data_IF_558970621363
#
_entry.id   IF_558970621363
#
_cell.length_a   1.000
_cell.length_b   1.000
_cell.length_c   1.000
_cell.angle_alpha   90.00
_cell.angle_beta   90.00
_cell.angle_gamma   90.00
#
_symmetry.space_group_name_H-M   'P 1'
#
loop_
_entity.id
_entity.type
_entity.pdbx_description
1 polymer ?
#
# COMPACT_ATOMS: atom_id res chain seq x y z
N UNK A 1 24.06 -7.55 24.85
CA UNK A 1 23.80 -7.04 23.10
C UNK A 1 22.41 -7.79 23.08
N UNK A 2 21.76 -7.82 22.29
CA UNK A 2 20.32 -8.77 21.67
C UNK A 2 20.71 -10.21 20.90
N UNK A 3 22.31 -10.15 20.08
CA UNK A 3 22.31 -11.63 19.41
C UNK A 3 21.13 -12.39 19.13
N UNK A 4 20.50 -11.29 17.60
CA UNK A 4 19.48 -11.60 16.69
C UNK A 4 20.31 -12.88 16.06
N UNK A 5 19.31 -13.45 15.38
CA UNK A 5 19.34 -14.54 14.62
C UNK A 5 19.59 -14.27 12.93
N UNK A 6 18.65 -12.83 12.87
CA UNK A 6 18.86 -12.66 11.16
C UNK A 6 18.13 -10.76 10.93
N UNK A 7 18.60 -10.28 10.52
CA UNK A 7 17.90 -8.88 10.34
C UNK A 7 17.27 -8.72 8.85
N UNK A 8 16.18 -8.20 9.45
CA UNK A 8 15.23 -8.06 8.26
C UNK A 8 14.88 -6.80 7.47
N UNK A 9 15.44 -6.59 6.38
CA UNK A 9 15.66 -5.09 5.89
C UNK A 9 14.90 -5.04 4.56
N UNK A 10 15.17 -3.85 4.39
CA UNK A 10 14.01 -2.90 2.47
C UNK A 10 15.08 -2.14 2.18
N UNK A 11 15.86 -1.69 2.85
CA UNK A 11 17.13 -0.53 1.76
C UNK A 11 18.22 -1.02 1.75
N UNK A 12 18.19 -0.94 -0.13
CA UNK A 12 19.39 -1.55 -0.40
C UNK A 12 20.79 -1.00 -0.26
N UNK A 13 20.71 0.58 0.12
CA UNK A 13 22.15 0.84 0.91
C UNK A 13 22.49 -0.06 2.40
N UNK A 14 21.50 0.25 3.08
CA UNK A 14 21.51 -0.66 4.10
C UNK A 14 22.07 -2.29 4.04
N UNK A 15 21.58 -2.45 2.72
CA UNK A 15 21.81 -4.00 2.95
C UNK A 15 23.43 -4.13 1.93
N UNK A 16 24.05 -3.41 1.36
CA UNK A 16 25.18 -3.39 1.06
C UNK A 16 26.06 -3.28 2.28
N UNK A 17 25.96 -2.98 3.28
CA UNK A 17 26.52 -2.84 4.76
C UNK A 17 26.54 -4.28 5.30
N UNK A 18 26.30 -5.36 4.36
CA UNK A 18 26.27 -6.48 4.71
C UNK A 18 27.86 -7.10 4.78
N UNK A 19 28.78 -6.40 4.48
CA UNK A 19 30.76 -6.54 4.02
C UNK A 19 30.81 -6.16 5.70
N UNK A 20 30.46 -5.65 6.41
CA UNK A 20 30.64 -5.66 7.67
C UNK A 20 30.07 -6.50 8.56
N UNK A 21 29.21 -7.67 8.38
CA UNK A 21 28.96 -8.42 9.27
C UNK A 21 27.85 -9.87 8.34
N UNK A 22 28.79 -10.34 7.72
CA UNK A 22 29.08 -11.90 6.88
C UNK A 22 27.99 -12.67 7.01
N UNK A 23 28.15 -13.50 8.10
CA UNK A 23 27.58 -14.26 9.11
C UNK A 23 26.03 -13.89 9.92
N UNK A 24 25.78 -12.63 9.36
CA UNK A 24 24.51 -12.63 10.13
C UNK A 24 23.39 -12.60 8.71
N UNK A 25 22.35 -13.40 8.54
CA UNK A 25 21.42 -13.41 7.85
C UNK A 25 20.56 -12.48 7.55
N UNK A 26 20.48 -12.01 6.31
CA UNK A 26 19.35 -10.76 5.69
C UNK A 26 18.31 -11.65 5.09
N UNK A 27 16.81 -11.19 5.73
CA UNK A 27 16.08 -11.60 5.10
C UNK A 27 15.36 -9.95 4.36
N UNK A 28 14.93 -9.84 3.32
CA UNK A 28 14.06 -9.09 2.29
C UNK A 28 12.94 -8.72 3.07
N UNK A 29 12.79 -7.51 3.62
CA UNK A 29 11.12 -6.70 3.84
C UNK A 29 10.35 -6.98 2.86
N UNK A 30 9.18 -6.95 3.38
CA UNK A 30 7.98 -6.67 2.26
C UNK A 30 7.55 -5.21 1.50
N UNK A 31 8.38 -4.50 3.03
CA UNK A 31 8.53 -3.01 2.01
C UNK A 31 9.43 -2.68 0.89
N UNK A 32 10.20 -3.44 0.77
CA UNK A 32 10.86 -3.01 -0.94
C UNK A 32 10.12 -3.73 -1.88
N UNK A 33 8.95 -4.60 -1.37
CA UNK A 33 8.15 -4.80 -2.78
C UNK A 33 8.33 -5.55 -3.90
N UNK A 34 8.90 -6.66 -3.42
CA UNK A 34 9.35 -7.70 -4.66
C UNK A 34 7.79 -8.59 -5.08
N UNK A 35 7.85 -8.15 -6.20
CA UNK A 35 6.46 -8.68 -6.87
C UNK A 35 7.29 -9.15 -8.18
N UNK A 36 8.06 -9.88 -8.33
CA UNK A 36 8.49 -10.92 -9.43
C UNK A 36 10.03 -11.50 -9.58
N UNK A 37 9.70 -12.59 -10.32
CA UNK A 37 10.93 -13.59 -10.11
C UNK A 37 12.40 -12.79 -10.79
N UNK A 38 12.80 -11.87 -11.23
CA UNK A 38 13.82 -11.06 -11.40
C UNK A 38 14.21 -10.57 -10.37
N UNK A 39 13.09 -9.54 -9.82
CA UNK A 39 13.70 -8.76 -8.46
C UNK A 39 14.13 -9.59 -7.36
N UNK A 40 13.06 -10.86 -7.28
CA UNK A 40 13.90 -12.13 -6.35
C UNK A 40 15.49 -12.44 -6.88
N UNK A 41 15.78 -12.77 -7.92
CA UNK A 41 17.18 -13.20 -7.93
C UNK A 41 18.03 -12.08 -8.05
N UNK A 42 17.67 -10.96 -8.27
CA UNK A 42 18.41 -9.58 -7.89
C UNK A 42 18.99 -9.93 -6.48
N UNK A 43 17.45 -9.79 -5.74
CA UNK A 43 17.92 -9.84 -3.85
C UNK A 43 18.69 -10.99 -3.51
N UNK A 44 19.03 -11.80 -4.36
CA UNK A 44 19.80 -14.05 -4.15
C UNK A 44 21.05 -13.10 -4.93
N UNK A 45 21.34 -12.37 -5.80
CA UNK A 45 22.67 -12.44 -6.34
C UNK A 45 23.40 -11.10 -5.09
N UNK A 46 23.01 -10.43 -4.16
CA UNK A 46 23.21 -9.47 -3.67
C UNK A 46 23.45 -9.98 -1.91
N UNK A 47 23.00 -10.97 -2.11
CA UNK A 47 23.48 -12.31 -0.94
C UNK A 47 22.36 -12.36 0.02
N UNK A 48 20.86 -12.05 0.11
CA UNK A 48 19.64 -12.07 0.70
C UNK A 48 19.26 -13.54 0.66
N UNK A 49 19.00 -13.90 2.02
CA UNK A 49 18.71 -15.75 2.21
C UNK A 49 17.37 -16.00 2.19
N UNK A 50 16.17 -15.12 2.39
CA UNK A 50 15.04 -14.68 2.27
C UNK A 50 14.22 -13.90 1.79
N UNK A 51 13.37 -13.77 0.67
CA UNK A 51 12.14 -13.28 0.58
C UNK A 51 11.20 -12.87 0.73
N UNK A 52 10.61 -12.08 1.71
CA UNK A 52 9.46 -11.74 2.04
C UNK A 52 8.32 -11.09 1.11
N UNK A 53 7.67 -11.81 -0.03
CA UNK A 53 7.29 -11.67 -1.00
C UNK A 53 5.78 -10.44 -0.94
N UNK A 54 5.54 -9.56 -1.73
CA UNK A 54 4.68 -8.63 -2.07
C UNK A 54 3.29 -9.20 -1.68
N UNK A 55 2.46 -8.28 -0.77
CA UNK A 55 1.30 -8.96 -0.17
C UNK A 55 -0.12 -8.87 -1.24
N UNK A 56 0.66 -8.15 -2.28
CA UNK A 56 -0.58 -8.09 -3.45
C UNK A 56 -0.21 -8.76 -4.41
N UNK A 57 0.55 -10.16 -4.55
CA UNK A 57 0.71 -11.03 -5.27
C UNK A 57 -0.24 -12.23 -5.42
N UNK A 58 -0.70 -12.36 -6.91
CA UNK A 58 -2.18 -13.80 -6.80
C UNK A 58 -1.02 -15.21 -6.31
N UNK A 59 -1.51 -15.76 -6.33
CA UNK A 59 -0.94 -17.69 -6.35
C UNK A 59 -0.44 -18.13 -7.34
N UNK A 60 -0.84 -17.39 -8.74
CA UNK A 60 0.14 -17.80 -9.91
C UNK A 60 0.92 -16.86 -10.03
N UNK A 61 1.23 -16.13 -9.79
CA UNK A 61 2.41 -15.35 -9.66
C UNK A 61 3.58 -15.52 -8.30
N UNK A 62 2.71 -16.21 -7.42
CA UNK A 62 3.70 -16.81 -6.48
C UNK A 62 4.45 -18.11 -7.10
N UNK A 63 3.59 -18.84 -7.39
CA UNK A 63 4.48 -20.53 -8.13
C UNK A 63 4.97 -20.08 -8.81
N UNK A 64 4.93 -19.15 -10.28
CA UNK A 64 5.83 -18.70 -11.19
C UNK A 64 7.23 -18.27 -10.26
N UNK A 65 7.20 -17.39 -9.36
CA UNK A 65 8.73 -16.50 -8.32
C UNK A 65 8.81 -18.44 -7.93
N UNK A 66 8.22 -19.07 -7.47
CA UNK A 66 8.94 -20.43 -6.98
C UNK A 66 9.67 -21.30 -7.88
N UNK A 67 8.95 -21.57 -9.28
CA UNK A 67 9.60 -22.21 -10.09
C UNK A 67 10.71 -21.32 -10.50
N UNK A 68 10.83 -20.31 -10.53
CA UNK A 68 11.84 -19.33 -11.58
C UNK A 68 13.00 -19.43 -10.44
N UNK A 69 12.69 -19.37 -9.20
CA UNK A 69 13.49 -19.14 -8.03
C UNK A 69 13.83 -20.08 -6.80
N UNK A 70 14.06 -21.64 -7.38
CA UNK A 70 13.84 -22.60 -6.79
C UNK A 70 14.84 -22.71 -5.54
N UNK A 71 16.08 -22.07 -5.31
CA UNK A 71 17.47 -22.19 -5.11
C UNK A 71 16.85 -21.35 -3.21
N UNK A 72 16.32 -20.09 -3.50
CA UNK A 72 15.52 -18.65 -2.48
C UNK A 72 14.78 -19.59 -2.11
N UNK A 73 14.58 -18.72 -0.68
CA UNK A 73 13.69 -18.81 0.60
C UNK A 73 12.77 -17.94 0.33
N UNK A 74 11.06 -18.36 0.26
CA UNK A 74 10.21 -17.34 0.08
C UNK A 74 9.44 -17.43 1.49
N UNK A 75 8.80 -16.64 2.28
CA UNK A 75 7.61 -15.65 3.06
C UNK A 75 7.10 -15.74 2.39
N UNK A 76 5.69 -15.80 2.36
CA UNK A 76 4.40 -15.35 2.21
C UNK A 76 3.65 -14.95 3.24
N UNK A 77 3.19 -14.30 3.42
CA UNK A 77 1.75 -13.69 3.98
C UNK A 77 0.30 -14.30 3.75
N UNK A 78 -0.07 -15.65 4.10
CA UNK A 78 -1.37 -16.31 4.31
C UNK A 78 -2.70 -15.19 4.84
N UNK A 79 -2.06 -14.31 5.71
CA UNK A 79 -3.40 -13.81 6.59
C UNK A 79 -2.94 -12.83 7.24
N UNK A 80 -3.79 -11.50 7.51
CA UNK A 80 -2.99 -10.71 7.92
C UNK A 80 -4.25 -9.26 7.99
N UNK A 81 -3.62 -7.88 8.56
CA UNK A 81 -4.21 -7.07 7.93
C UNK A 81 -3.52 -6.68 6.61
N UNK A 82 -4.24 -7.09 5.50
CA UNK A 82 -4.17 -6.37 4.33
C UNK A 82 -4.50 -4.65 4.31
N UNK A 83 -3.08 -4.18 3.91
CA UNK A 83 -3.10 -2.53 3.68
C UNK A 83 -4.16 -2.74 2.21
N UNK A 84 -4.87 -1.35 2.18
CA UNK A 84 -5.33 -0.87 0.89
C UNK A 84 -4.17 0.27 0.17
N UNK A 85 -3.07 0.78 1.08
CA UNK A 85 -2.01 1.07 0.38
C UNK A 85 -0.96 0.40 -0.08
N UNK A 86 -0.49 0.19 -0.52
CA UNK A 86 0.50 -0.56 -1.54
C UNK A 86 1.92 -0.62 -0.55
N UNK A 87 2.58 -1.77 -0.26
CA UNK A 87 3.81 -2.23 0.27
C UNK A 87 4.11 -1.20 2.01
N UNK A 88 2.83 -0.68 2.75
CA UNK A 88 2.97 0.28 3.66
C UNK A 88 3.17 1.60 3.40
N UNK A 89 2.90 2.13 2.24
CA UNK A 89 3.37 3.70 1.39
C UNK A 89 2.12 4.52 2.06
N UNK A 90 1.35 4.36 2.85
CA UNK A 90 -0.05 4.61 2.94
C UNK A 90 0.41 6.15 3.37
N UNK A 91 -0.03 6.68 2.60
CA UNK A 91 -0.13 8.47 1.59
C UNK A 91 -1.30 9.11 3.04
N UNK A 92 -2.41 8.22 3.15
CA UNK A 92 -3.53 8.50 4.33
C UNK A 92 -3.06 8.63 5.69
N UNK A 93 -2.38 7.83 6.36
CA UNK A 93 -2.25 8.00 7.61
C UNK A 93 -0.82 8.95 7.85
N UNK A 94 0.12 9.23 7.00
CA UNK A 94 0.98 10.24 6.56
C UNK A 94 0.43 11.40 6.40
N UNK A 95 -0.92 11.73 5.90
CA UNK A 95 -1.35 13.26 5.55
C UNK A 95 -2.09 13.20 6.57
N UNK A 96 -2.71 12.32 6.92
CA UNK A 96 -4.23 12.69 7.94
C UNK A 96 -3.82 12.96 8.96
N UNK A 97 -2.87 11.67 9.43
CA UNK A 97 -2.50 11.67 11.64
C UNK A 97 -0.47 11.93 11.55
N UNK A 98 -0.27 12.36 10.44
CA UNK A 98 1.23 12.72 10.75
C UNK A 98 2.55 11.73 11.15
N UNK A 99 1.50 10.82 10.83
CA UNK A 99 2.46 9.28 11.48
C UNK A 99 2.92 8.24 10.46
N UNK A 100 4.12 8.37 10.59
CA UNK A 100 5.07 7.28 9.64
C UNK A 100 4.45 5.77 9.70
N UNK A 101 3.89 5.20 8.84
CA UNK A 101 3.33 3.86 8.51
C UNK A 101 4.64 2.73 9.14
N UNK A 102 5.75 3.12 7.61
CA UNK A 102 6.59 2.46 8.22
C UNK A 102 7.36 2.07 9.61
N UNK A 103 6.90 2.83 10.42
CA UNK A 103 7.35 2.78 11.79
C UNK A 103 6.18 2.12 13.01
N UNK A 104 5.23 1.56 12.21
CA UNK A 104 4.48 0.38 12.55
C UNK A 104 3.25 1.73 13.61
N UNK A 105 3.85 2.75 12.99
CA UNK A 105 2.59 3.78 13.64
C UNK A 105 1.38 3.81 12.92
N UNK A 106 0.87 2.82 12.33
CA UNK A 106 -0.53 2.99 11.43
C UNK A 106 -1.90 3.38 12.10
N UNK A 107 -2.88 4.07 11.95
CA UNK A 107 -3.48 4.41 12.23
C UNK A 107 -5.00 3.55 11.83
N UNK A 108 -4.68 2.83 10.99
CA UNK A 108 -5.82 2.37 10.11
C UNK A 108 -6.85 3.21 9.76
N UNK A 109 -6.43 4.77 9.21
CA UNK A 109 -7.22 5.76 8.66
C UNK A 109 -8.33 5.30 7.64
N UNK A 110 -7.82 4.11 6.35
CA UNK A 110 -8.48 3.66 5.62
C UNK A 110 -9.75 2.96 5.98
N UNK A 111 -10.11 2.83 7.07
CA UNK A 111 -11.17 2.21 8.35
C UNK A 111 -11.88 3.07 8.54
N UNK A 112 -11.59 4.14 8.59
CA UNK A 112 -12.62 5.27 9.17
C UNK A 112 -13.96 5.57 8.45
N UNK A 113 -15.08 5.81 9.21
CA UNK A 113 -15.95 6.64 8.09
C UNK A 113 -15.55 7.65 7.30
N UNK A 114 -16.08 7.52 6.30
CA UNK A 114 -15.69 8.97 5.44
C UNK A 114 -17.10 8.93 5.12
N UNK A 115 -17.50 10.53 4.66
CA UNK A 115 -18.96 10.95 4.10
C UNK A 115 -18.08 11.21 2.73
N UNK A 116 -18.55 11.12 2.13
CA UNK A 116 -18.56 12.15 0.36
C UNK A 116 -19.75 12.94 0.48
N UNK A 117 -18.83 14.13 0.00
CA UNK A 117 -19.87 15.00 -0.38
C UNK A 117 -19.11 15.70 -2.13
N UNK A 118 -20.27 15.89 -2.70
CA UNK A 118 -19.68 16.43 -3.99
C UNK A 118 -18.88 17.47 -4.14
N UNK A 119 -18.29 17.97 -4.90
CA UNK A 119 -17.56 18.76 -5.54
C UNK A 119 -17.59 19.15 -6.77
N UNK A 120 -17.15 20.42 -7.43
CA UNK A 120 -16.97 20.93 -8.52
C UNK A 120 -15.65 21.61 -8.39
N UNK A 121 -15.38 22.31 -9.35
CA UNK A 121 -13.95 23.22 -9.76
C UNK A 121 -14.96 24.35 -10.54
N UNK A 122 -14.66 25.19 -9.80
CA UNK A 122 -15.39 26.77 -10.20
C UNK A 122 -14.27 27.55 -11.04
N UNK A 123 -14.40 28.40 -12.03
CA UNK A 123 -14.23 29.46 -12.96
C UNK A 123 -12.81 29.72 -11.88
N UNK A 124 -12.50 29.77 -11.16
CA UNK A 124 -11.08 30.22 -10.63
C UNK A 124 -10.38 28.97 -10.34
N UNK A 125 -10.48 28.00 -10.32
CA UNK A 125 -9.87 26.52 -10.29
C UNK A 125 -10.26 25.98 -8.85
N UNK A 126 -10.75 26.69 -8.01
CA UNK A 126 -10.53 26.16 -6.88
C UNK A 126 -12.02 25.34 -6.67
N UNK A 127 -11.92 24.46 -5.99
CA UNK A 127 -12.70 22.81 -5.70
C UNK A 127 -13.43 23.66 -4.32
N UNK A 128 -14.59 23.38 -4.78
CA UNK A 128 -15.69 24.21 -3.76
C UNK A 128 -17.31 22.81 -3.90
N UNK A 129 -17.62 23.08 -2.54
CA UNK A 129 -18.42 21.81 -2.28
C UNK A 129 -20.15 21.52 -3.36
N UNK A 130 -20.31 20.85 -3.78
CA UNK A 130 -21.22 20.79 -4.72
C UNK A 130 -22.98 19.47 -4.31
N UNK A 131 -24.15 20.16 -3.53
CA UNK A 131 -25.05 19.49 -3.11
C UNK A 131 -24.84 18.53 -1.64
N UNK A 132 -25.35 17.73 -1.88
CA UNK A 132 -26.23 16.65 -0.52
C UNK A 132 -25.24 15.72 -0.73
N UNK A 133 -25.03 14.78 0.38
CA UNK A 133 -24.26 13.98 0.88
C UNK A 133 -24.41 12.50 -0.23
N UNK A 134 -23.72 11.91 -0.80
CA UNK A 134 -23.82 10.20 -1.98
C UNK A 134 -24.44 9.85 -0.93
N UNK A 135 -25.11 8.42 -0.97
CA UNK A 135 -25.20 7.78 0.05
C UNK A 135 -24.55 6.33 -0.38
N UNK A 136 -24.13 5.76 0.36
CA UNK A 136 -22.97 4.57 0.01
C UNK A 136 -24.24 3.62 -0.83
N UNK A 137 -25.57 3.60 -0.60
CA UNK A 137 -25.90 3.10 -1.78
C UNK A 137 -25.98 2.82 -3.14
N UNK A 138 -25.36 4.19 -3.39
CA UNK A 138 -25.28 5.06 -5.10
C UNK A 138 -24.28 4.37 -5.55
N UNK A 139 -23.06 3.79 -4.59
CA UNK A 139 -21.53 3.69 -5.20
C UNK A 139 -21.34 2.63 -5.46
N UNK A 140 -22.12 1.78 -4.53
CA UNK A 140 -22.04 0.27 -4.08
C UNK A 140 -22.36 -1.20 -5.32
N UNK A 141 -21.27 -0.62 -6.61
CA UNK A 141 -21.04 -1.69 -7.39
C UNK A 141 -19.44 -1.61 -7.61
N UNK A 142 -18.73 -2.04 -6.21
CA UNK A 142 -17.46 -2.40 -6.08
C UNK A 142 -17.16 -4.13 -5.93
N UNK A 143 -17.24 -4.48 -7.09
CA UNK A 143 -16.61 -5.88 -7.33
C UNK A 143 -15.17 -6.05 -7.61
N UNK A 144 -14.68 -7.01 -7.29
CA UNK A 144 -13.44 -7.40 -7.62
C UNK A 144 -13.39 -8.12 -9.16
N UNK A 145 -12.46 -7.65 -10.18
CA UNK A 145 -12.41 -8.31 -11.47
C UNK A 145 -13.59 -8.03 -12.71
N UNK A 146 -12.90 -6.99 -13.62
CA UNK A 146 -13.47 -6.78 -14.61
C UNK A 146 -15.03 -6.05 -15.19
N UNK A 147 -15.29 -5.16 -14.06
CA UNK A 147 -16.08 -4.47 -13.87
C UNK A 147 -15.93 -3.49 -14.27
N UNK A 148 -16.65 -2.08 -15.57
CA UNK A 148 -16.57 -1.60 -15.40
C UNK A 148 -16.48 0.02 -14.52
N UNK A 149 -15.55 0.60 -14.50
CA UNK A 149 -15.62 1.88 -13.55
C UNK A 149 -17.18 2.73 -13.44
N UNK A 150 -17.75 2.95 -12.41
CA UNK A 150 -18.79 3.48 -12.53
C UNK A 150 -18.78 5.19 -13.00
N UNK A 151 -19.19 5.48 -12.97
CA UNK A 151 -19.44 7.06 -14.21
C UNK A 151 -19.13 8.05 -13.02
N UNK A 152 -19.94 7.36 -11.88
CA UNK A 152 -19.45 8.74 -10.90
C UNK A 152 -18.10 8.54 -10.01
N UNK A 153 -17.74 7.59 -10.09
CA UNK A 153 -15.84 7.60 -9.60
C UNK A 153 -14.80 8.43 -10.29
N UNK A 154 -15.16 9.64 -11.57
CA UNK A 154 -14.82 10.22 -12.26
C UNK A 154 -14.92 11.65 -11.88
N UNK A 155 -16.01 12.05 -10.84
CA UNK A 155 -16.41 13.49 -10.03
C UNK A 155 -15.15 13.71 -8.78
N UNK A 156 -15.16 14.51 -8.28
CA UNK A 156 -14.04 15.36 -7.20
C UNK A 156 -15.38 15.09 -6.47
N UNK A 157 -14.28 14.41 -4.93
CA UNK A 157 -15.63 14.53 -3.39
C UNK A 157 -14.58 15.36 -2.77
N UNK A 158 -15.51 15.88 -1.66
CA UNK A 158 -14.82 16.40 -0.58
C UNK A 158 -15.07 14.67 0.53
N UNK A 159 -14.23 14.17 1.21
CA UNK A 159 -14.23 13.37 2.38
C UNK A 159 -14.26 14.06 3.50
N UNK A 160 -15.64 14.00 4.10
CA UNK A 160 -15.83 14.49 5.53
C UNK A 160 -15.54 13.31 7.06
N UNK A 161 -14.82 13.08 8.10
CA UNK A 161 -14.60 12.11 9.04
C UNK A 161 -15.56 12.90 10.18
N UNK A 162 -16.87 11.81 10.33
CA UNK A 162 -17.50 11.87 11.19
C UNK A 162 -17.53 12.21 12.70
N UNK A 163 -15.55 11.69 13.30
CA UNK A 163 -14.91 11.51 14.36
C UNK A 163 -14.33 13.20 14.32
N UNK A 164 -13.80 14.19 14.15
CA UNK A 164 -13.08 14.88 14.03
C UNK A 164 -13.17 16.27 13.34
N UNK A 165 -14.00 16.87 14.36
CA UNK A 165 -14.04 18.30 13.90
C UNK A 165 -14.77 18.43 12.43
N UNK A 166 -16.47 18.89 12.52
CA UNK A 166 -16.97 18.99 11.14
C UNK A 166 -16.67 20.25 10.68
N UNK A 167 -15.55 20.96 10.94
CA UNK A 167 -14.97 21.90 9.97
C UNK A 167 -13.92 22.11 8.82
N UNK A 168 -13.37 19.97 8.80
CA UNK A 168 -12.18 19.77 8.48
C UNK A 168 -12.31 18.88 6.64
N UNK A 169 -13.26 19.13 6.58
CA UNK A 169 -13.19 18.06 5.54
C UNK A 169 -12.30 18.84 3.96
N UNK A 170 -11.85 17.75 3.46
CA UNK A 170 -10.64 17.93 2.66
C UNK A 170 -11.30 17.50 1.49
N UNK A 171 -10.36 17.94 0.18
CA UNK A 171 -11.27 17.56 -1.25
C UNK A 171 -10.19 16.18 -1.45
N UNK A 172 -10.80 15.42 -1.55
CA UNK A 172 -9.77 14.11 -2.54
C UNK A 172 -10.27 13.76 -3.77
N UNK A 173 -9.58 13.72 -4.72
CA UNK A 173 -9.73 13.62 -6.28
C UNK A 173 -9.41 11.43 -6.15
N UNK A 174 -10.77 10.78 -6.62
CA UNK A 174 -10.61 9.47 -6.85
C UNK A 174 -9.24 9.17 -7.88
N UNK A 175 -8.36 9.37 -7.44
CA UNK A 175 -7.00 8.67 -8.29
C UNK A 175 -7.32 8.08 -9.33
N UNK A 176 -7.00 8.28 -10.87
CA UNK A 176 -7.48 7.47 -12.03
C UNK A 176 -6.46 6.35 -11.90
N UNK A 177 -6.93 5.41 -11.84
CA UNK A 177 -6.24 4.03 -11.89
C UNK A 177 -5.64 3.98 -13.54
N UNK A 178 -5.23 4.51 -14.03
CA UNK A 178 -4.74 4.04 -15.24
C UNK A 178 -3.35 3.18 -14.90
N UNK A 179 -3.82 2.01 -14.30
CA UNK A 179 -3.07 0.90 -14.69
C UNK A 179 -3.46 0.11 -15.86
N UNK A 180 -2.85 0.28 -16.93
CA UNK A 180 -3.25 -0.45 -18.08
C UNK A 180 -1.85 -1.76 -18.21
#
# INVERSE_FOLDING_TARGET
>A
AMKPDALIMADPGLIMTREAWPDMPIHLSVQANTVNYATVKFWQSMGVERVILSRELSLDEIEEIRQKCPDMELEVFVHGALCIAYSGRCLLSGYFNHRDPNQGTCTNSCRWKYDTLPAHENAEGDTVLAGDVLSMSDISTASCGGTERHPLADNIYFLEEEVRCPTSARPVVAAQNDIR
#
